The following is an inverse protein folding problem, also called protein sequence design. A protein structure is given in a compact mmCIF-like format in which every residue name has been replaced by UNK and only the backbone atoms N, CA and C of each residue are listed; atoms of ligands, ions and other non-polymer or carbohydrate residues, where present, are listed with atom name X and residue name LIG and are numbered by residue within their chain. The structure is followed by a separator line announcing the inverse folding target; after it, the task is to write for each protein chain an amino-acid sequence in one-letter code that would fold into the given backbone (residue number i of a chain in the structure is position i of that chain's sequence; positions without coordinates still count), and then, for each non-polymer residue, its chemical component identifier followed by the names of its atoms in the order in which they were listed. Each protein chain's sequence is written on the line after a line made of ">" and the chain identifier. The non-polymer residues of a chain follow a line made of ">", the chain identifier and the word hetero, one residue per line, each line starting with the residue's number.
data_IF_070861972530
#
_entry.id   IF_070861972530
#
_cell.length_a   1.000
_cell.length_b   1.000
_cell.length_c   1.000
_cell.angle_alpha   90.00
_cell.angle_beta   90.00
_cell.angle_gamma   90.00
#
_symmetry.space_group_name_H-M   'P 1'
#
loop_
_entity.id
_entity.type
_entity.pdbx_description
1 polymer ?
#
# COMPACT_ATOMS: atom_id res chain seq x y z
N UNK A 1 9.95 3.36 10.57
CA UNK A 1 8.61 2.96 10.85
C UNK A 1 8.00 3.92 12.13
N UNK A 2 6.91 4.56 11.68
CA UNK A 2 6.20 4.74 13.21
C UNK A 2 4.88 4.26 13.44
N UNK A 3 4.39 3.96 14.56
CA UNK A 3 3.19 3.71 14.93
C UNK A 3 2.57 4.97 15.41
N UNK A 4 1.41 4.87 14.88
CA UNK A 4 0.12 5.75 15.00
C UNK A 4 -1.41 5.06 14.99
N UNK A 5 -2.33 5.94 15.45
CA UNK A 5 -3.72 5.66 15.91
C UNK A 5 -4.16 5.26 14.30
N UNK A 6 -4.86 4.39 14.33
CA UNK A 6 -6.12 4.06 13.47
C UNK A 6 -6.26 5.25 13.03
N UNK A 7 -7.09 5.96 13.68
CA UNK A 7 -8.37 7.25 12.98
C UNK A 7 -7.30 8.31 12.45
N UNK A 8 -5.77 8.51 13.02
CA UNK A 8 -4.92 8.90 11.77
C UNK A 8 -4.63 8.42 10.76
N UNK A 9 -4.36 7.35 10.10
CA UNK A 9 -4.37 6.59 9.31
C UNK A 9 -6.06 7.33 8.17
N UNK A 10 -7.04 7.01 8.76
CA UNK A 10 -8.51 6.81 8.23
C UNK A 10 -8.17 8.26 7.38
N UNK A 11 -7.65 9.15 8.25
CA UNK A 11 -7.47 10.63 8.36
C UNK A 11 -6.78 10.70 7.15
N UNK A 12 -5.70 10.37 7.17
CA UNK A 12 -4.44 10.94 6.25
C UNK A 12 -4.39 9.92 4.90
N UNK A 13 -4.82 8.68 4.60
CA UNK A 13 -4.71 7.51 3.95
C UNK A 13 -6.30 7.77 3.19
N UNK A 14 -7.51 7.88 3.98
CA UNK A 14 -8.61 7.61 3.57
C UNK A 14 -9.37 8.73 3.14
N UNK A 15 -9.07 10.06 3.51
CA UNK A 15 -9.51 11.48 3.68
C UNK A 15 -10.39 11.31 4.27
N UNK A 16 -9.89 10.63 6.02
CA UNK A 16 -11.27 11.09 6.89
C UNK A 16 -12.29 10.10 6.91
N UNK A 17 -12.33 8.90 5.73
CA UNK A 17 -13.20 8.51 5.99
C UNK A 17 -12.97 7.04 6.66
N UNK A 18 -14.13 6.09 7.25
CA UNK A 18 -13.70 5.05 7.68
C UNK A 18 -13.15 3.95 6.67
N UNK A 19 -11.81 3.51 6.99
CA UNK A 19 -11.05 2.14 6.19
C UNK A 19 -10.64 1.34 7.10
N UNK A 20 -10.31 0.08 6.52
CA UNK A 20 -9.49 -0.86 6.84
C UNK A 20 -8.09 -0.72 6.69
N UNK A 21 -7.63 0.31 6.37
CA UNK A 21 -6.21 0.84 6.37
C UNK A 21 -5.70 0.20 7.59
N UNK A 22 -4.34 -0.19 7.49
CA UNK A 22 -2.93 -1.06 8.65
C UNK A 22 -1.87 -0.35 8.26
N UNK A 23 -1.20 0.08 6.92
CA UNK A 23 -0.26 1.21 6.88
C UNK A 23 -0.04 2.00 5.93
N UNK A 24 0.43 2.94 5.50
CA UNK A 24 0.76 4.23 4.91
C UNK A 24 1.85 4.68 4.92
N UNK A 25 2.85 4.76 3.15
CA UNK A 25 3.57 5.32 3.23
C UNK A 25 3.09 7.00 2.56
N UNK A 26 3.45 7.86 2.47
CA UNK A 26 2.87 8.85 1.94
C UNK A 26 2.92 9.00 0.49
N UNK A 27 4.31 8.55 -0.42
CA UNK A 27 5.03 8.52 -1.61
C UNK A 27 6.19 9.54 -1.40
N UNK A 28 6.51 10.61 -0.43
CA UNK A 28 8.00 10.94 0.00
C UNK A 28 8.34 10.92 1.57
N UNK A 29 9.70 11.72 1.44
CA UNK A 29 9.77 11.37 3.01
C UNK A 29 10.62 10.22 3.49
N UNK A 30 10.83 10.38 4.31
CA UNK A 30 11.20 9.03 5.13
C UNK A 30 10.75 7.94 5.92
N UNK A 31 9.63 8.44 6.16
CA UNK A 31 8.55 7.67 7.20
C UNK A 31 7.22 6.62 6.84
N UNK A 32 7.28 5.19 7.06
CA UNK A 32 6.29 4.16 6.86
C UNK A 32 5.59 4.83 8.36
N UNK A 33 4.47 4.95 8.20
CA UNK A 33 3.26 4.84 9.35
C UNK A 33 2.84 3.47 9.30
N UNK A 34 2.40 2.77 10.35
CA UNK A 34 1.83 1.58 10.71
C UNK A 34 0.83 1.51 11.81
N UNK A 35 -0.27 1.40 11.65
CA UNK A 35 -1.33 1.21 12.94
C UNK A 35 -0.82 0.68 14.15
N UNK A 36 -1.10 1.02 15.47
CA UNK A 36 -0.67 0.99 16.51
C UNK A 36 -1.09 -0.30 16.87
N UNK A 37 -2.23 -0.55 16.55
CA UNK A 37 -2.83 -2.18 16.93
C UNK A 37 -2.04 -3.09 16.47
N UNK A 38 -1.19 -3.22 15.67
CA UNK A 38 -0.56 -4.09 14.37
C UNK A 38 0.54 -4.95 15.61
N UNK A 39 0.84 -6.60 16.08
CA UNK A 39 1.40 -7.21 16.14
C UNK A 39 1.99 -7.41 15.35
N UNK A 40 3.67 -6.71 15.32
CA UNK A 40 4.33 -7.04 14.60
C UNK A 40 5.35 -8.48 14.39
N UNK A 41 5.33 -8.70 15.74
CA UNK A 41 6.19 -9.84 16.05
C UNK A 41 5.66 -11.09 16.55
N UNK A 42 4.35 -10.95 16.39
CA UNK A 42 3.48 -12.49 16.87
C UNK A 42 2.52 -12.42 15.82
N UNK A 43 2.51 -11.48 14.69
CA UNK A 43 1.00 -12.14 13.88
C UNK A 43 2.12 -11.41 12.41
N UNK A 44 2.25 -12.81 12.02
CA UNK A 44 2.97 -12.58 10.57
C UNK A 44 1.81 -12.05 9.16
N UNK A 45 0.74 -11.94 9.01
CA UNK A 45 -0.36 -10.89 8.57
C UNK A 45 0.12 -9.33 8.84
N UNK A 46 0.66 -8.92 9.62
CA UNK A 46 0.46 -7.69 10.31
C UNK A 46 2.01 -7.41 9.87
N UNK A 47 3.03 -8.33 10.15
CA UNK A 47 4.87 -8.18 9.65
C UNK A 47 4.74 -7.94 7.86
N UNK A 48 3.77 -8.94 7.69
CA UNK A 48 3.52 -8.83 5.89
C UNK A 48 3.21 -7.49 5.59
N UNK A 49 1.89 -6.65 6.52
CA UNK A 49 1.85 -5.33 5.87
C UNK A 49 3.00 -4.22 5.84
N UNK A 50 3.41 -4.23 7.15
CA UNK A 50 4.65 -3.51 7.22
C UNK A 50 5.78 -3.58 6.20
N UNK A 51 5.88 -5.16 5.65
CA UNK A 51 7.10 -5.15 4.28
C UNK A 51 6.08 -4.49 3.14
N UNK A 52 4.97 -4.68 2.89
CA UNK A 52 4.53 -3.87 1.88
C UNK A 52 4.55 -2.80 1.76
N UNK A 53 4.28 -1.54 3.21
CA UNK A 53 4.65 -0.63 3.16
C UNK A 53 6.19 0.00 2.76
N UNK A 54 7.18 -0.66 3.28
CA UNK A 54 8.45 -0.81 2.69
C UNK A 54 8.72 -1.03 1.43
N UNK A 55 7.87 -1.95 0.80
CA UNK A 55 8.36 -1.83 -0.84
C UNK A 55 7.75 -0.14 -1.30
N UNK A 56 6.69 0.07 -0.88
CA UNK A 56 6.50 1.82 -1.55
C UNK A 56 7.52 2.44 -1.13
N UNK A 57 8.21 2.70 0.41
CA UNK A 57 9.51 3.51 0.78
C UNK A 57 10.34 3.52 -0.60
N UNK A 58 10.83 2.00 -0.58
CA UNK A 58 11.87 1.91 -1.83
C UNK A 58 11.79 2.07 -2.73
N UNK A 59 10.57 1.99 -3.58
CA UNK A 59 9.82 2.20 -4.28
C UNK A 59 10.20 3.93 -4.62
N UNK A 60 9.52 4.77 -3.61
CA UNK A 60 9.56 6.15 -3.49
C UNK A 60 10.98 6.58 -3.68
N UNK A 61 11.85 6.33 -2.77
CA UNK A 61 13.73 6.24 -2.89
C UNK A 61 14.11 6.65 -4.28
N UNK A 62 13.22 5.47 -5.28
CA UNK A 62 14.02 5.11 -6.61
C UNK A 62 13.56 6.40 -7.81
N UNK A 63 12.15 6.88 -7.24
CA UNK A 63 11.85 7.76 -8.11
C UNK A 63 10.56 6.65 -8.95
N UNK A 64 10.03 5.64 -8.83
CA UNK A 64 9.62 4.59 -9.04
C UNK A 64 7.87 5.20 -9.07
N UNK A 65 7.46 5.69 -7.98
CA UNK A 65 6.02 6.01 -7.43
C UNK A 65 6.06 7.84 -7.95
N UNK A 66 5.17 7.95 -8.59
CA UNK A 66 4.34 8.98 -8.63
C UNK A 66 3.89 9.46 -10.07
N UNK A 67 4.62 9.93 -10.93
CA UNK A 67 4.84 10.28 -12.10
C UNK A 67 3.23 10.63 -13.19
N UNK A 68 2.51 9.01 -13.12
CA UNK A 68 1.28 8.73 -13.63
C UNK A 68 0.53 7.32 -12.97
N UNK A 69 -0.62 6.92 -13.31
CA UNK A 69 -1.51 6.16 -12.68
C UNK A 69 -1.11 5.03 -12.94
N UNK A 70 -0.25 4.31 -14.43
CA UNK A 70 0.25 3.00 -14.90
C UNK A 70 1.82 2.67 -13.84
N UNK A 71 2.20 3.32 -13.90
CA UNK A 71 3.80 3.39 -12.77
C UNK A 71 2.84 3.28 -11.06
N UNK A 72 1.86 3.70 -10.66
CA UNK A 72 1.13 3.60 -9.53
C UNK A 72 0.58 1.86 -8.72
N UNK A 73 -0.06 1.63 -10.52
CA UNK A 73 -0.76 0.41 -10.63
C UNK A 73 0.11 -0.44 -10.49
N UNK A 74 1.41 -0.43 -11.02
CA UNK A 74 2.21 -1.36 -11.46
C UNK A 74 3.43 -1.83 -9.87
N UNK A 75 3.70 -0.58 -8.99
CA UNK A 75 4.35 -0.39 -8.10
C UNK A 75 3.05 -1.27 -6.98
N UNK A 76 1.76 -0.88 -7.23
CA UNK A 76 1.13 -1.49 -6.60
C UNK A 76 0.95 -3.13 -6.47
N UNK A 77 0.99 -3.51 -7.83
CA UNK A 77 1.05 -5.37 -7.85
C UNK A 77 2.96 -5.60 -7.34
N UNK A 78 3.73 -4.76 -7.54
CA UNK A 78 4.74 -5.66 -7.10
C UNK A 78 4.59 -5.52 -5.51
N UNK A 79 4.52 -4.49 -4.95
CA UNK A 79 4.24 -4.84 -3.23
C UNK A 79 2.82 -5.83 -2.98
N UNK A 80 2.17 -6.17 -3.34
CA UNK A 80 1.18 -7.40 -3.45
C UNK A 80 1.57 -8.72 -3.74
N UNK A 81 2.19 -8.45 -4.74
CA UNK A 81 2.96 -9.87 -5.19
C UNK A 81 4.59 -10.34 -4.05
N UNK A 82 5.56 -9.31 -3.66
CA UNK A 82 5.83 -9.76 -2.60
C UNK A 82 5.57 -9.79 -1.33
N UNK A 83 4.44 -8.86 -0.99
CA UNK A 83 3.67 -9.28 0.44
C UNK A 83 3.20 -10.87 0.19
N UNK A 84 2.38 -11.66 -0.78
CA UNK A 84 2.11 -12.62 -0.84
C UNK A 84 3.09 -13.66 -1.00
N UNK A 85 4.37 -13.37 -1.76
CA UNK A 85 5.64 -14.93 -1.61
C UNK A 85 6.13 -14.51 -0.43
N UNK A 86 5.90 -13.87 0.24
CA UNK A 86 6.95 -13.19 1.99
C UNK A 86 5.66 -14.34 2.73
N UNK A 87 4.51 -14.04 2.59
CA UNK A 87 3.02 -14.66 3.45
C UNK A 87 3.08 -16.13 2.96
N UNK A 88 3.10 -16.71 1.71
CA UNK A 88 3.92 -18.33 1.28
C UNK A 88 4.93 -18.93 1.80
N UNK A 89 6.06 -17.95 1.56
CA UNK A 89 7.51 -18.60 2.38
C UNK A 89 7.52 -18.86 3.66
N UNK A 90 6.48 -18.18 4.39
CA UNK A 90 6.65 -18.13 5.78
C UNK A 90 5.08 -19.38 6.18
N UNK A 91 4.60 -20.21 5.25
CA UNK A 91 3.58 -21.08 5.20
C UNK A 91 2.35 -20.63 5.54
N UNK A 92 1.89 -19.54 5.07
CA UNK A 92 -0.04 -19.16 5.54
C UNK A 92 0.30 -18.51 4.05
N UNK A 93 -1.15 -18.52 3.91
CA UNK A 93 -2.25 -18.12 2.50
C UNK A 93 -3.47 -16.66 3.32
N UNK A 94 -2.94 -15.74 2.46
CA UNK A 94 -3.98 -14.90 2.84
C UNK A 94 -4.20 -14.48 0.96
N UNK A 95 -5.36 -13.81 1.08
CA UNK A 95 -5.46 -13.69 -0.40
C UNK A 95 -5.49 -11.78 0.02
N UNK A 96 -4.31 -11.34 -0.04
CA UNK A 96 -3.84 -10.08 0.11
C UNK A 96 -3.92 -9.46 -1.68
N UNK A 97 -4.24 -8.18 -1.86
CA UNK A 97 -4.13 -7.89 -3.07
C UNK A 97 -5.25 -8.37 -4.20
N UNK A 98 -6.27 -8.96 -3.42
CA UNK A 98 -7.48 -9.51 -4.44
C UNK A 98 -8.32 -8.61 -5.69
N UNK A 99 -8.07 -7.54 -5.13
CA UNK A 99 -8.44 -6.59 -6.12
C UNK A 99 -7.96 -6.37 -7.24
N UNK A 100 -6.12 -5.88 -6.71
CA UNK A 100 -5.02 -5.13 -7.71
C UNK A 100 -5.42 -5.66 -9.40
N UNK A 101 -5.89 -6.96 -9.53
CA UNK A 101 -6.09 -7.44 -10.73
C UNK A 101 -7.01 -6.50 -11.68
N UNK A 102 -8.40 -5.95 -10.83
CA UNK A 102 -9.29 -5.18 -11.32
C UNK A 102 -8.65 -3.59 -11.03
N UNK A 103 -7.92 -3.00 -10.94
CA UNK A 103 -7.33 -1.79 -11.09
C UNK A 103 -6.75 -1.39 -12.39
N UNK A 104 -7.19 -0.48 -12.88
CA UNK A 104 -7.16 0.37 -14.47
C UNK A 104 -7.01 1.72 -14.42
N UNK A 105 -6.49 2.38 -14.72
CA UNK A 105 -6.27 3.62 -15.27
C UNK A 105 -7.70 4.42 -15.77
N UNK A 106 -7.97 5.36 -15.83
CA UNK A 106 -9.55 5.86 -16.36
C UNK A 106 -8.71 6.23 -17.48
N UNK A 107 -8.94 5.66 -18.65
CA UNK A 107 -8.69 6.98 -19.83
C UNK A 107 -9.18 8.39 -19.85
N UNK A 108 -7.68 9.23 -20.47
CA UNK A 108 -8.22 11.14 -20.74
C UNK A 108 -9.80 10.77 -21.18
N UNK A 109 -10.79 11.61 -20.73
CA UNK A 109 -11.92 11.37 -21.70
C UNK A 109 -11.72 12.46 -22.96
N UNK A 110 -11.44 10.86 -24.37
CA UNK A 110 -11.76 11.66 -25.44
C UNK A 110 -13.15 12.25 -25.55
N UNK A 111 -13.05 13.75 -25.67
CA UNK A 111 -14.04 14.20 -26.44
C UNK A 111 -15.01 15.39 -25.07
N UNK A 112 -14.39 17.05 -25.39
CA UNK A 112 -15.66 17.87 -25.32
C UNK A 112 -15.19 19.08 -26.45
N UNK A 113 -14.91 18.82 -27.98
CA UNK A 113 -14.79 20.24 -28.20
C UNK A 113 -16.18 20.29 -28.83
N UNK A 114 -16.54 21.59 -27.78
CA UNK A 114 -17.10 22.95 -28.21
C UNK A 114 -17.24 23.46 -29.42
#
# INVERSE_FOLDING_TARGET
>A
MRMVTHSWLEERACNGRSCKVLGWYPGDGDVVYLDDRMDLENNIFHTSVALHELVHWLQGRQGAVLENCEQSIAAEREAYNIQSQFLVEYGTYYPVGSVVPMLRCEEPDAQQKG
#
